data_IF_419313635307
#
_entry.id   IF_419313635307
#
_cell.length_a   1.000
_cell.length_b   1.000
_cell.length_c   1.000
_cell.angle_alpha   90.00
_cell.angle_beta   90.00
_cell.angle_gamma   90.00
#
_symmetry.space_group_name_H-M   'P 1'
#
loop_
_entity.id
_entity.type
_entity.pdbx_description
1 polymer ?
#
# COMPACT_ATOMS: atom_id res chain seq x y z
N UNK A 1 47.63 -3.24 11.62
CA UNK A 1 46.52 -3.45 10.69
C UNK A 1 46.59 -4.62 10.19
N UNK A 2 45.56 -5.44 10.53
CA UNK A 2 45.62 -6.85 10.31
C UNK A 2 45.00 -7.18 8.64
N UNK A 3 45.20 -7.34 7.73
CA UNK A 3 45.03 -7.35 6.37
C UNK A 3 43.10 -8.74 6.61
N UNK A 4 42.36 -7.38 6.21
CA UNK A 4 41.38 -7.99 6.36
C UNK A 4 40.26 -8.26 5.03
N UNK A 5 40.52 -9.77 5.09
CA UNK A 5 39.42 -10.44 3.65
C UNK A 5 37.86 -10.05 3.30
N UNK A 6 37.73 -9.11 2.76
CA UNK A 6 35.97 -8.50 2.50
C UNK A 6 35.52 -9.35 0.98
N UNK A 7 34.68 -10.63 1.54
CA UNK A 7 33.35 -11.19 0.92
C UNK A 7 33.08 -9.86 -0.07
N UNK A 8 33.70 -10.25 -1.49
CA UNK A 8 32.84 -9.26 -2.09
C UNK A 8 32.39 -9.64 -3.43
N UNK A 9 30.89 -9.26 -3.50
CA UNK A 9 30.34 -9.70 -4.74
C UNK A 9 30.00 -8.66 -5.74
N UNK A 10 30.28 -8.63 -6.98
CA UNK A 10 29.59 -7.58 -7.70
C UNK A 10 29.20 -7.77 -8.85
N UNK A 11 27.95 -7.78 -8.76
CA UNK A 11 26.75 -7.85 -10.18
C UNK A 11 27.22 -6.66 -10.98
N UNK A 12 27.38 -7.02 -12.61
CA UNK A 12 27.35 -5.96 -13.06
C UNK A 12 25.89 -6.15 -14.03
N UNK A 13 25.38 -4.87 -14.79
CA UNK A 13 24.55 -4.82 -15.30
C UNK A 13 23.27 -5.60 -15.73
N UNK A 14 22.74 -5.91 -14.02
CA UNK A 14 21.24 -6.18 -13.14
C UNK A 14 20.28 -5.74 -13.68
N UNK A 15 19.12 -5.68 -14.10
CA UNK A 15 17.97 -5.01 -14.65
C UNK A 15 17.86 -4.48 -13.47
N UNK A 16 17.27 -3.48 -12.95
CA UNK A 16 17.43 -2.35 -11.67
C UNK A 16 16.17 -3.36 -10.71
N UNK A 17 15.04 -4.17 -11.14
CA UNK A 17 14.62 -4.65 -10.66
C UNK A 17 14.79 -5.76 -9.56
N UNK A 18 16.60 -6.29 -10.28
CA UNK A 18 16.81 -7.46 -9.49
C UNK A 18 17.61 -6.29 -8.91
N UNK A 19 18.21 -5.43 -8.82
CA UNK A 19 19.25 -4.81 -8.37
C UNK A 19 18.03 -4.59 -6.86
N UNK A 20 16.96 -4.11 -7.35
CA UNK A 20 16.23 -3.52 -6.08
C UNK A 20 16.12 -4.67 -5.22
N UNK A 21 15.70 -6.00 -5.48
CA UNK A 21 15.45 -7.12 -4.89
C UNK A 21 16.89 -7.39 -4.23
N UNK A 22 18.03 -7.46 -4.45
CA UNK A 22 18.90 -7.76 -4.31
C UNK A 22 19.48 -7.07 -2.87
N UNK A 23 19.13 -5.58 -3.41
CA UNK A 23 19.20 -4.18 -2.54
C UNK A 23 18.40 -4.65 -1.43
N UNK A 24 16.86 -4.77 -1.21
CA UNK A 24 16.09 -5.43 -0.36
C UNK A 24 16.54 -6.48 0.74
N UNK A 25 17.15 -7.42 -0.22
CA UNK A 25 16.72 -8.70 0.08
C UNK A 25 18.61 -8.72 1.18
N UNK A 26 19.77 -8.20 1.37
CA UNK A 26 20.64 -8.03 1.72
C UNK A 26 20.72 -7.22 2.99
N UNK A 27 19.91 -5.79 2.64
CA UNK A 27 19.87 -5.07 3.45
C UNK A 27 18.99 -5.15 4.68
N UNK A 28 17.39 -6.36 4.26
CA UNK A 28 16.65 -6.51 5.29
C UNK A 28 17.38 -6.97 6.66
N UNK A 29 18.33 -7.81 6.39
CA UNK A 29 18.92 -8.59 7.93
C UNK A 29 20.58 -7.89 8.13
N UNK A 30 21.02 -7.09 7.50
CA UNK A 30 22.20 -6.13 8.20
C UNK A 30 21.86 -4.71 8.70
N UNK A 31 21.14 -4.10 8.01
CA UNK A 31 20.22 -2.73 8.83
C UNK A 31 19.29 -2.17 7.91
N UNK A 32 18.18 -2.21 8.90
CA UNK A 32 16.51 -1.87 8.48
C UNK A 32 17.25 -0.30 7.50
N UNK A 33 17.26 -0.70 6.14
CA UNK A 33 16.97 0.07 4.79
C UNK A 33 15.39 0.76 5.06
N UNK A 34 14.90 1.79 4.95
CA UNK A 34 13.86 2.45 4.69
C UNK A 34 13.11 1.56 3.73
N UNK A 35 11.90 1.01 4.34
CA UNK A 35 11.00 0.70 2.75
C UNK A 35 10.47 1.48 1.85
N UNK A 36 10.48 2.79 2.09
CA UNK A 36 10.02 3.32 0.93
C UNK A 36 11.05 3.50 -0.12
N UNK A 37 12.75 3.79 0.09
CA UNK A 37 13.57 3.92 -0.47
C UNK A 37 13.67 2.39 -1.69
N UNK A 38 13.07 1.64 -0.94
CA UNK A 38 13.32 0.24 -1.47
C UNK A 38 11.88 -0.07 -2.77
N UNK A 39 10.71 0.73 -2.39
CA UNK A 39 9.76 0.68 -3.02
C UNK A 39 10.14 1.56 -4.04
N UNK A 40 10.46 2.86 -4.04
CA UNK A 40 11.31 4.10 -4.98
C UNK A 40 12.03 2.66 -6.43
N UNK A 41 12.92 2.41 -5.98
CA UNK A 41 14.13 1.35 -6.79
C UNK A 41 12.95 0.13 -7.48
N UNK A 42 11.39 -0.15 -6.58
CA UNK A 42 11.20 -0.83 -8.03
C UNK A 42 9.90 -0.17 -8.57
N UNK A 43 9.97 0.92 -8.45
CA UNK A 43 9.36 1.83 -9.28
C UNK A 43 9.85 2.08 -10.74
N UNK A 44 11.39 2.18 -11.10
CA UNK A 44 11.55 2.21 -12.17
C UNK A 44 11.72 1.58 -13.29
N UNK A 45 11.03 -0.13 -13.13
CA UNK A 45 10.77 -1.23 -14.31
C UNK A 45 9.45 -1.10 -14.60
N UNK A 46 8.58 -0.78 -14.71
CA UNK A 46 7.14 -0.84 -14.62
C UNK A 46 6.75 -0.64 -15.78
N UNK A 47 7.60 -0.31 -16.72
CA UNK A 47 7.21 0.43 -18.25
C UNK A 47 7.74 -1.20 -19.36
N UNK A 48 8.68 -2.02 -18.43
CA UNK A 48 9.77 -2.73 -19.15
C UNK A 48 9.21 -4.32 -19.62
N UNK A 49 7.88 -4.99 -18.69
CA UNK A 49 7.67 -5.96 -18.65
C UNK A 49 5.97 -6.16 -18.34
N UNK A 50 5.68 -7.00 -18.98
CA UNK A 50 3.80 -6.85 -19.34
C UNK A 50 3.62 -7.65 -17.86
N UNK A 51 2.07 -7.31 -17.26
CA UNK A 51 1.65 -6.58 -16.41
C UNK A 51 1.33 -8.09 -15.38
N UNK A 52 1.04 -9.19 -16.48
CA UNK A 52 0.99 -10.11 -15.78
C UNK A 52 1.86 -10.90 -15.12
N UNK A 53 3.40 -10.41 -15.40
CA UNK A 53 4.81 -10.95 -14.62
C UNK A 53 4.73 -9.66 -13.69
N UNK A 54 3.71 -9.09 -13.16
CA UNK A 54 4.41 -8.09 -12.44
C UNK A 54 4.37 -8.56 -10.94
N UNK A 55 4.90 -8.59 -9.95
CA UNK A 55 4.85 -9.29 -8.26
C UNK A 55 3.99 -8.57 -7.56
N UNK A 56 3.74 -9.27 -6.68
CA UNK A 56 2.64 -8.20 -5.77
C UNK A 56 3.32 -6.47 -4.87
N UNK A 57 4.47 -7.14 -4.49
CA UNK A 57 4.96 -5.56 -4.40
C UNK A 57 5.06 -4.62 -5.32
N UNK A 58 5.54 -4.91 -6.80
CA UNK A 58 5.31 -4.35 -8.04
C UNK A 58 4.39 -3.57 -8.53
N UNK A 59 3.18 -4.28 -8.40
CA UNK A 59 1.62 -3.59 -8.58
C UNK A 59 1.18 -2.99 -7.57
N UNK A 60 1.72 -3.03 -6.02
CA UNK A 60 1.21 -1.89 -4.94
C UNK A 60 2.27 -0.83 -4.79
N UNK A 61 2.98 -0.62 -5.28
CA UNK A 61 3.86 0.20 -5.59
C UNK A 61 3.48 0.92 -6.87
N UNK A 62 3.43 0.18 -7.96
CA UNK A 62 2.80 1.33 -9.70
C UNK A 62 1.15 1.60 -8.93
N UNK A 63 0.59 1.51 -8.14
CA UNK A 63 -0.75 1.61 -8.22
C UNK A 63 -0.73 3.02 -6.50
N UNK A 64 0.55 2.82 -5.95
CA UNK A 64 0.69 4.02 -4.96
C UNK A 64 0.83 5.27 -5.84
N UNK A 65 1.93 5.24 -6.52
CA UNK A 65 2.62 6.21 -7.71
C UNK A 65 1.41 6.72 -8.32
N UNK A 66 0.41 5.79 -8.74
CA UNK A 66 -0.79 6.22 -9.63
C UNK A 66 -1.23 7.01 -8.84
N UNK A 67 -1.86 6.83 -7.70
CA UNK A 67 -2.51 7.21 -6.36
C UNK A 67 -1.97 8.53 -6.09
N UNK A 68 -0.91 8.93 -6.14
CA UNK A 68 -0.15 10.27 -5.21
C UNK A 68 0.12 11.37 -6.88
N UNK A 69 -0.19 10.68 -8.28
CA UNK A 69 -0.25 11.35 -9.48
C UNK A 69 -2.11 12.19 -10.18
N UNK A 70 -3.02 10.92 -9.92
CA UNK A 70 -3.81 10.84 -10.03
C UNK A 70 -5.06 12.25 -9.86
N UNK A 71 -5.11 13.15 -10.26
CA UNK A 71 -6.38 14.01 -10.40
C UNK A 71 -7.61 13.38 -9.03
N UNK A 72 -8.30 12.03 -9.36
CA UNK A 72 -9.46 11.91 -8.87
C UNK A 72 -8.86 11.36 -7.79
N UNK A 73 -7.41 10.77 -7.17
CA UNK A 73 -7.46 10.46 -6.23
C UNK A 73 -7.34 11.47 -4.68
N UNK A 74 -7.67 10.97 -3.65
CA UNK A 74 -7.65 11.91 -2.64
C UNK A 74 -5.97 12.85 -1.74
N UNK A 75 -5.12 11.39 -2.24
CA UNK A 75 -4.22 11.13 -2.23
C UNK A 75 -3.01 11.77 -2.68
N UNK A 76 -3.40 12.51 -4.29
CA UNK A 76 -2.71 13.23 -4.75
C UNK A 76 -2.18 14.37 -3.81
N UNK A 77 -0.86 14.27 -4.07
CA UNK A 77 0.60 15.26 -2.93
C UNK A 77 0.01 14.73 -1.69
N UNK A 78 -0.50 14.01 -1.10
CA UNK A 78 0.11 13.54 -0.19
C UNK A 78 0.91 12.26 0.60
N UNK A 79 0.65 11.76 -0.58
CA UNK A 79 2.41 10.70 -0.54
C UNK A 79 3.79 11.37 -0.55
N UNK A 80 4.72 11.28 0.61
CA UNK A 80 5.81 11.60 0.41
C UNK A 80 6.85 10.53 0.01
N UNK A 81 7.28 10.82 -0.95
CA UNK A 81 8.45 10.14 -1.67
C UNK A 81 9.68 10.49 -0.88
N UNK A 82 10.72 9.23 -0.57
CA UNK A 82 11.76 9.73 0.35
C UNK A 82 12.44 10.77 -0.92
N UNK A 83 13.69 11.31 -0.09
CA UNK A 83 14.55 12.76 -1.18
C UNK A 83 14.96 12.32 -1.77
N UNK A 84 14.28 12.92 -3.32
CA UNK A 84 15.16 13.58 -4.28
C UNK A 84 14.50 12.31 -5.10
N UNK A 85 13.80 13.95 -6.41
CA UNK A 85 13.83 13.48 -8.20
C UNK A 85 12.58 13.84 -8.63
N UNK A 86 11.48 14.64 -8.12
CA UNK A 86 10.50 14.94 -8.43
C UNK A 86 9.93 15.86 -8.39
N UNK A 87 10.01 17.01 -8.92
CA UNK A 87 9.91 18.38 -8.64
C UNK A 87 8.19 18.67 -8.74
N UNK A 88 7.72 17.85 -9.25
CA UNK A 88 6.39 18.28 -10.13
C UNK A 88 5.44 17.76 -8.26
N UNK A 89 6.18 16.33 -7.31
CA UNK A 89 5.35 15.75 -6.38
C UNK A 89 5.70 16.48 -5.16
N UNK A 90 7.08 17.39 -5.58
CA UNK A 90 7.20 18.32 -4.28
C UNK A 90 6.56 19.02 -4.10
N UNK A 91 6.08 20.38 -5.45
CA UNK A 91 5.05 21.49 -5.64
C UNK A 91 3.52 21.04 -5.07
N UNK A 92 3.46 19.65 -5.51
CA UNK A 92 2.11 19.49 -4.78
C UNK A 92 1.63 18.85 -3.52
N UNK A 93 3.23 18.42 -3.19
CA UNK A 93 3.04 18.33 -1.46
C UNK A 93 3.12 19.25 -0.40
N UNK A 94 3.56 20.39 -0.78
CA UNK A 94 3.48 21.73 0.23
C UNK A 94 2.37 22.19 0.15
N UNK A 95 1.26 21.98 -0.75
CA UNK A 95 0.33 22.47 -0.62
C UNK A 95 -1.07 21.45 0.53
N UNK A 96 -0.36 20.47 1.03
CA UNK A 96 -0.81 19.35 1.39
C UNK A 96 -1.19 19.41 2.67
N UNK A 97 -2.10 19.64 3.43
CA UNK A 97 -2.54 19.70 4.83
C UNK A 97 -1.85 18.48 5.56
N UNK A 98 -1.83 17.61 5.22
CA UNK A 98 -0.99 16.27 5.95
C UNK A 98 -0.46 15.54 4.82
N UNK A 99 0.33 14.25 5.46
CA UNK A 99 1.57 13.69 4.18
C UNK A 99 1.68 12.02 4.90
N UNK A 100 1.42 11.35 3.99
CA UNK A 100 1.79 9.74 4.56
C UNK A 100 2.78 9.34 3.31
N UNK A 101 3.50 8.10 4.34
CA UNK A 101 4.76 7.93 3.52
C UNK A 101 4.61 6.69 2.71
N UNK A 102 4.77 6.60 1.13
CA UNK A 102 5.36 5.74 -0.30
C UNK A 102 4.36 4.07 0.98
N UNK A 103 5.33 4.03 1.91
CA UNK A 103 5.29 2.67 2.65
C UNK A 103 4.32 2.31 3.15
N UNK A 104 3.81 3.07 3.47
CA UNK A 104 2.52 3.10 4.33
C UNK A 104 1.14 2.66 3.31
N UNK A 105 1.03 3.29 2.10
CA UNK A 105 0.25 3.19 1.08
C UNK A 105 0.57 1.53 0.47
N UNK A 106 1.40 1.48 -0.02
CA UNK A 106 2.07 0.22 -0.38
C UNK A 106 1.82 -0.97 0.43
N UNK A 107 2.16 -0.70 1.88
CA UNK A 107 1.72 -2.27 2.97
C UNK A 107 -0.25 -1.92 2.84
N UNK A 108 -0.82 -1.05 2.38
CA UNK A 108 -2.22 -1.29 2.71
C UNK A 108 -2.58 -1.96 1.69
N UNK A 109 -2.76 -1.64 0.27
CA UNK A 109 -2.80 -2.07 -0.97
C UNK A 109 -2.03 -3.28 -0.97
N UNK A 110 -1.03 -3.82 -1.29
CA UNK A 110 -0.55 -5.44 -0.71
C UNK A 110 -1.57 -5.98 -0.11
N UNK A 111 -1.57 -5.86 1.20
CA UNK A 111 -2.66 -6.64 1.96
C UNK A 111 -3.83 -7.39 1.26
N UNK A 112 -3.99 -6.52 0.17
CA UNK A 112 -5.88 -6.80 -0.27
C UNK A 112 -5.21 -7.66 -0.81
N UNK A 113 -3.84 -8.13 -1.69
CA UNK A 113 -3.89 -9.81 -3.09
C UNK A 113 -2.82 -10.14 -2.23
N UNK A 114 -2.02 -9.89 -1.50
CA UNK A 114 -0.44 -11.00 -0.94
C UNK A 114 -0.61 -10.76 0.40
N UNK A 115 -0.86 -12.32 1.53
CA UNK A 115 -0.30 -12.06 2.58
C UNK A 115 0.90 -12.37 2.45
N UNK A 116 1.95 -12.76 1.34
CA UNK A 116 3.33 -13.25 1.56
C UNK A 116 4.02 -12.58 0.31
N UNK A 117 4.25 -11.44 0.70
CA UNK A 117 4.82 -10.54 -0.84
C UNK A 117 6.10 -11.47 -1.36
N UNK A 118 6.63 -11.55 -0.55
CA UNK A 118 8.04 -12.14 -0.49
C UNK A 118 8.11 -13.75 -1.06
N UNK A 119 7.47 -14.54 -0.33
CA UNK A 119 7.26 -15.91 -1.11
C UNK A 119 6.36 -15.52 -2.69
N UNK A 120 5.47 -15.02 -2.84
CA UNK A 120 4.72 -14.89 -3.87
C UNK A 120 5.95 -14.31 -5.00
N UNK A 121 6.75 -13.26 -4.87
CA UNK A 121 7.49 -12.66 -5.76
C UNK A 121 8.31 -13.91 -6.19
N UNK A 122 8.92 -14.61 -4.88
CA UNK A 122 9.90 -15.87 -4.89
C UNK A 122 9.29 -16.75 -6.00
N UNK A 123 7.66 -17.32 -6.28
CA UNK A 123 7.55 -18.37 -6.90
C UNK A 123 7.23 -17.70 -8.09
N UNK A 124 7.00 -16.39 -8.77
CA UNK A 124 7.03 -15.49 -9.54
C UNK A 124 8.32 -15.84 -10.51
N UNK A 125 9.42 -15.82 -9.82
CA UNK A 125 10.74 -15.68 -10.11
C UNK A 125 12.06 -16.89 -10.58
N UNK A 126 10.95 -17.70 -9.82
CA UNK A 126 12.41 -18.96 -9.17
C UNK A 126 13.28 -19.91 -9.97
N UNK A 127 12.56 -19.70 -11.86
CA UNK A 127 13.79 -19.87 -12.41
C UNK A 127 13.37 -19.25 -13.61
N UNK A 128 12.52 -19.00 -14.62
CA UNK A 128 12.13 -17.84 -15.62
C UNK A 128 10.92 -17.11 -14.69
N UNK A 129 10.92 -15.93 -15.08
CA UNK A 129 9.58 -14.77 -14.98
C UNK A 129 8.65 -15.58 -15.26
N UNK A 130 8.01 -15.79 -14.35
CA UNK A 130 6.22 -16.31 -14.34
C UNK A 130 5.15 -15.77 -14.32
N UNK A 131 4.29 -16.18 -14.74
CA UNK A 131 3.09 -15.05 -14.58
C UNK A 131 1.90 -15.16 -13.30
N UNK A 132 1.65 -14.38 -12.93
CA UNK A 132 0.74 -14.24 -11.46
C UNK A 132 -0.29 -15.85 -11.51
N UNK A 133 -0.30 -16.41 -12.51
CA UNK A 133 -1.33 -17.84 -12.60
C UNK A 133 -0.58 -18.65 -12.22
N UNK A 134 0.57 -18.78 -11.58
CA UNK A 134 1.65 -20.07 -11.38
C UNK A 134 1.59 -19.61 -9.62
N UNK A 135 0.66 -18.49 -9.51
CA UNK A 135 0.55 -18.40 -7.82
C UNK A 135 -0.91 -19.28 -7.72
N UNK A 136 -1.56 -19.96 -8.35
CA UNK A 136 -2.85 -20.27 -8.39
C UNK A 136 -3.05 -21.95 -7.40
N UNK A 137 -1.66 -22.64 -7.82
CA UNK A 137 -1.41 -23.70 -7.01
C UNK A 137 -0.42 -23.27 -6.16
N UNK A 138 -0.44 -22.07 -5.97
CA UNK A 138 0.49 -21.48 -4.83
C UNK A 138 -0.29 -22.26 -3.09
N UNK A 139 0.98 -21.53 -2.02
CA UNK A 139 0.35 -21.99 -0.84
C UNK A 139 -0.47 -21.42 -0.87
N UNK A 140 -2.20 -21.69 0.29
CA UNK A 140 -3.03 -20.69 0.40
C UNK A 140 -2.83 -19.12 0.90
N UNK A 141 -3.46 -17.93 0.16
CA UNK A 141 -3.56 -17.10 0.67
C UNK A 141 -5.07 -16.33 0.49
N UNK A 142 -5.91 -15.53 1.85
CA UNK A 142 -6.83 -15.23 2.18
C UNK A 142 -6.97 -13.58 1.98
N UNK A 143 -6.14 -13.51 1.26
CA UNK A 143 -6.32 -11.54 0.63
C UNK A 143 -7.64 -11.29 -0.17
N UNK A 144 -8.45 -10.34 0.52
CA UNK A 144 -9.57 -9.73 -0.21
C UNK A 144 -9.61 -10.41 -1.76
N UNK A 145 -8.66 -9.96 -2.49
CA UNK A 145 -8.93 -9.42 -4.02
C UNK A 145 -7.43 -10.34 -4.52
N UNK A 146 -7.76 -11.79 -4.23
CA UNK A 146 -5.89 -12.83 -4.12
C UNK A 146 -6.38 -13.40 -5.69
N UNK A 147 -7.63 -13.51 -5.74
CA UNK A 147 -8.16 -14.01 -7.67
C UNK A 147 -7.98 -13.26 -8.19
N UNK A 148 -8.49 -11.86 -8.13
CA UNK A 148 -8.44 -10.66 -8.94
C UNK A 148 -7.03 -10.27 -9.69
N UNK A 149 -6.30 -10.52 -8.47
CA UNK A 149 -4.68 -10.35 -8.76
C UNK A 149 -4.22 -12.03 -10.08
N UNK A 150 -4.25 -12.88 -9.19
CA UNK A 150 -3.70 -13.51 -10.27
C UNK A 150 -4.65 -13.50 -11.78
N UNK A 151 -6.23 -13.12 -11.75
CA UNK A 151 -6.49 -13.43 -13.13
C UNK A 151 -5.74 -11.74 -14.28
N UNK A 152 -5.03 -11.57 -13.27
CA UNK A 152 -4.70 -9.75 -13.81
C UNK A 152 -5.34 -8.88 -13.85
N UNK A 153 -6.82 -8.45 -13.37
CA UNK A 153 -7.90 -7.36 -13.18
C UNK A 153 -6.94 -6.48 -12.23
N UNK A 154 -6.53 -5.81 -13.21
CA UNK A 154 -5.95 -4.33 -11.89
C UNK A 154 -6.60 -3.59 -12.30
N UNK A 155 -7.20 -3.20 -13.33
CA UNK A 155 -8.00 -1.94 -13.34
C UNK A 155 -9.21 -1.85 -12.31
N UNK A 156 -9.60 -3.44 -11.66
CA UNK A 156 -10.55 -3.70 -10.70
C UNK A 156 -10.13 -3.25 -9.03
N UNK A 157 -8.97 -3.88 -9.16
CA UNK A 157 -8.25 -3.69 -7.98
C UNK A 157 -7.90 -2.46 -7.17
N UNK A 158 -7.24 -1.83 -8.33
CA UNK A 158 -7.34 -0.35 -8.65
C UNK A 158 -8.46 0.66 -8.61
N UNK A 159 -9.67 0.61 -8.58
CA UNK A 159 -10.85 1.49 -8.70
C UNK A 159 -11.62 0.58 -7.33
N UNK A 160 -11.54 -0.11 -6.94
CA UNK A 160 -11.47 -0.58 -5.69
C UNK A 160 -11.29 0.67 -4.55
N UNK A 161 -9.88 0.44 -4.79
CA UNK A 161 -8.82 1.12 -3.62
C UNK A 161 -9.42 2.95 -4.49
N UNK A 162 -9.40 3.43 -5.02
CA UNK A 162 -9.51 4.44 -5.07
C UNK A 162 -11.23 5.01 -5.10
N UNK A 163 -12.17 4.42 -5.38
CA UNK A 163 -13.52 4.89 -4.62
C UNK A 163 -13.69 4.13 -2.75
N UNK A 164 -12.86 3.33 -2.56
CA UNK A 164 -13.05 3.52 -1.21
C UNK A 164 -11.98 4.85 -0.75
N UNK A 165 -10.83 4.72 -1.30
CA UNK A 165 -10.50 6.19 -0.70
C UNK A 165 -11.04 7.57 -1.09
N UNK A 166 -11.47 7.77 -1.88
CA UNK A 166 -13.03 9.08 -2.04
C UNK A 166 -14.01 8.78 -1.22
N UNK A 167 -14.69 7.66 -1.20
CA UNK A 167 -15.66 7.60 0.66
C UNK A 167 -14.87 8.10 1.71
N UNK A 168 -13.53 7.50 2.05
CA UNK A 168 -12.55 7.90 3.22
C UNK A 168 -12.60 9.45 3.26
N UNK A 169 -11.85 10.14 2.05
CA UNK A 169 -12.13 11.29 1.83
C UNK A 169 -13.47 12.58 3.01
N UNK A 170 -14.56 12.03 2.16
CA UNK A 170 -15.77 12.28 2.70
C UNK A 170 -16.13 11.87 3.99
N UNK A 171 -16.03 11.29 4.50
CA UNK A 171 -16.45 10.53 5.66
C UNK A 171 -15.21 11.04 7.05
N UNK A 172 -14.14 10.69 6.82
CA UNK A 172 -12.83 11.14 7.68
C UNK A 172 -11.63 12.50 7.34
N UNK A 173 -11.70 12.37 6.32
CA UNK A 173 -10.10 13.36 5.92
C UNK A 173 -11.12 15.16 5.59
N UNK A 174 -11.75 14.99 5.08
CA UNK A 174 -12.25 16.15 4.45
C UNK A 174 -12.08 17.40 5.49
N UNK A 175 -13.12 16.92 6.36
CA UNK A 175 -13.72 17.56 7.78
C UNK A 175 -12.74 17.37 9.24
N UNK A 176 -11.63 16.22 9.05
CA UNK A 176 -10.93 16.48 9.82
C UNK A 176 -10.23 17.46 10.37
N UNK A 177 -10.03 17.74 11.80
CA UNK A 177 -8.95 18.46 12.57
C UNK A 177 -7.44 18.35 12.29
N UNK A 178 -6.69 19.35 12.29
CA UNK A 178 -5.46 18.96 12.18
C UNK A 178 -4.52 18.28 13.14
N UNK A 179 -5.11 18.28 14.12
CA UNK A 179 -4.66 17.27 15.20
C UNK A 179 -5.38 15.72 15.39
N UNK A 180 -5.90 15.72 14.35
CA UNK A 180 -6.75 14.38 14.64
C UNK A 180 -6.09 13.58 14.09
N UNK A 181 -5.50 12.00 14.84
CA UNK A 181 -4.92 11.09 14.43
C UNK A 181 -5.72 10.30 13.07
N UNK A 182 -6.63 10.19 12.76
CA UNK A 182 -7.42 10.18 11.45
C UNK A 182 -6.31 10.22 10.42
N UNK A 183 -5.66 11.36 10.38
CA UNK A 183 -4.71 12.19 9.15
C UNK A 183 -3.52 11.56 9.45
N UNK A 184 -2.70 10.93 10.69
CA UNK A 184 -1.56 10.43 10.69
C UNK A 184 -1.37 9.04 10.36
N UNK A 185 -0.36 8.78 10.11
CA UNK A 185 0.04 7.56 9.68
C UNK A 185 -0.93 6.33 10.78
N UNK A 186 -0.73 6.08 11.00
CA UNK A 186 -1.75 5.33 11.81
C UNK A 186 -3.25 5.19 11.72
N UNK A 187 -3.77 6.29 11.32
CA UNK A 187 -5.19 6.70 11.03
C UNK A 187 -5.24 5.88 9.34
N UNK A 188 -4.39 6.44 8.31
CA UNK A 188 -4.16 6.06 7.10
C UNK A 188 -4.14 4.26 6.97
N UNK A 189 -3.32 3.69 8.14
CA UNK A 189 -3.43 2.42 8.19
C UNK A 189 -4.24 1.39 8.55
N UNK A 190 -5.08 2.93 9.80
CA UNK A 190 -6.21 1.49 10.31
C UNK A 190 -7.53 1.57 8.53
N UNK A 191 -7.68 2.72 8.06
CA UNK A 191 -8.64 3.08 7.16
C UNK A 191 -8.31 1.83 5.78
N UNK A 192 -6.56 1.50 5.74
CA UNK A 192 -6.38 0.32 5.00
C UNK A 192 -6.96 -0.76 5.40
N UNK A 193 -6.46 -1.07 6.56
CA UNK A 193 -7.25 -2.34 7.79
C UNK A 193 -8.54 -2.61 7.15
N UNK A 194 -9.84 -1.15 7.12
CA UNK A 194 -10.59 -1.56 7.09
C UNK A 194 -11.62 -1.64 5.42
N UNK A 195 -11.01 -1.77 4.73
CA UNK A 195 -10.94 -1.94 3.47
C UNK A 195 -10.69 -3.06 3.31
N UNK A 196 -9.46 -4.00 3.93
CA UNK A 196 -9.05 -5.45 3.93
C UNK A 196 -10.12 -5.88 4.20
N UNK A 197 -11.03 -5.75 5.47
CA UNK A 197 -12.25 -6.35 5.72
C UNK A 197 -13.59 -6.16 5.35
N UNK A 198 -13.92 -5.53 4.28
CA UNK A 198 -14.85 -4.97 3.73
C UNK A 198 -14.99 -5.06 1.85
N UNK A 199 -13.69 -5.25 1.89
CA UNK A 199 -13.63 -5.80 0.22
C UNK A 199 -14.08 -7.26 -0.28
N UNK A 200 -13.76 -8.52 0.59
CA UNK A 200 -14.90 -9.35 -0.09
C UNK A 200 -16.01 -9.46 0.06
N UNK A 201 -16.66 -8.90 0.88
CA UNK A 201 -18.34 -8.43 1.11
C UNK A 201 -18.67 -7.46 -0.16
N UNK A 202 -17.89 -6.36 -0.97
CA UNK A 202 -18.30 -5.72 -1.60
C UNK A 202 -18.06 -6.27 -3.07
N UNK A 203 -16.96 -7.55 -3.07
CA UNK A 203 -16.85 -8.12 -4.72
C UNK A 203 -17.86 -9.29 -4.63
N UNK A 204 -18.58 -9.77 -3.13
CA UNK A 204 -19.34 -10.46 -3.34
C UNK A 204 -20.72 -9.78 -4.24
N UNK A 205 -21.06 -8.36 -3.18
CA UNK A 205 -22.10 -7.71 -3.63
C UNK A 205 -22.28 -7.19 -4.99
N UNK A 206 -21.01 -7.13 -5.65
CA UNK A 206 -20.40 -6.41 -7.02
C UNK A 206 -20.80 -4.73 -6.75
N UNK A 207 -20.49 -4.34 -5.73
CA UNK A 207 -20.80 -2.78 -5.71
C UNK A 207 -19.71 -2.71 -5.14
N UNK A 208 -18.55 -1.47 -5.74
CA UNK A 208 -17.58 -1.05 -5.45
C UNK A 208 -17.30 0.47 -5.83
N UNK A 209 -18.63 1.18 -5.54
CA UNK A 209 -19.03 2.37 -5.64
C UNK A 209 -18.61 3.49 -4.80
N UNK A 210 -18.48 4.37 -4.96
CA UNK A 210 -18.09 5.46 -4.10
C UNK A 210 -19.31 5.57 -2.85
N UNK A 211 -20.44 5.79 -3.27
CA UNK A 211 -21.77 5.49 -2.38
C UNK A 211 -21.87 4.05 -1.78
N UNK A 212 -21.74 3.51 -2.38
CA UNK A 212 -21.17 2.13 -1.34
C UNK A 212 -20.44 1.81 -0.65
N UNK A 213 -19.16 2.53 -0.54
CA UNK A 213 -18.19 2.57 0.57
C UNK A 213 -18.46 4.05 1.49
N UNK A 214 -19.12 4.76 1.15
CA UNK A 214 -19.68 5.57 1.89
C UNK A 214 -20.54 5.56 2.82
N UNK A 215 -21.74 4.74 2.53
CA UNK A 215 -23.12 4.22 3.11
C UNK A 215 -22.48 3.02 3.87
N UNK A 216 -21.30 2.69 3.94
CA UNK A 216 -20.64 1.60 4.97
C UNK A 216 -20.00 2.22 5.99
N UNK A 217 -19.17 3.30 5.43
CA UNK A 217 -18.31 3.94 6.54
C UNK A 217 -19.10 5.06 7.27
N UNK A 218 -20.31 5.45 7.24
CA UNK A 218 -21.17 6.56 7.13
C UNK A 218 -21.68 6.30 8.97
N UNK A 219 -21.12 5.20 9.63
CA UNK A 219 -21.47 5.28 11.36
C UNK A 219 -20.35 5.90 11.70
N UNK A 220 -19.30 5.56 10.98
CA UNK A 220 -18.06 5.97 11.94
C UNK A 220 -17.50 7.91 11.70
N UNK A 221 -18.55 8.06 11.04
CA UNK A 221 -18.16 9.31 10.73
C UNK A 221 -18.53 10.45 11.75
N UNK A 222 -18.87 10.34 13.16
CA UNK A 222 -18.95 11.41 13.87
C UNK A 222 -17.97 10.67 14.95
N UNK A 223 -16.77 10.06 14.82
CA UNK A 223 -15.76 10.13 15.86
C UNK A 223 -15.01 11.11 16.12
N UNK A 224 -14.74 11.52 17.06
CA UNK A 224 -13.77 12.42 17.30
C UNK A 224 -12.55 11.99 17.28
N UNK A 225 -11.64 11.26 16.09
CA UNK A 225 -10.23 10.89 16.22
C UNK A 225 -9.11 11.93 16.54
N UNK A 226 -9.55 13.20 17.24
CA UNK A 226 -8.47 14.38 18.01
C UNK A 226 -8.84 13.81 19.29
N UNK A 227 -9.77 13.36 20.24
CA UNK A 227 -9.32 13.09 21.20
C UNK A 227 -8.72 11.94 22.16
N UNK A 228 -8.43 12.29 23.33
CA UNK A 228 -7.21 11.60 24.11
C UNK A 228 -7.32 10.34 24.29
N UNK A 229 -8.16 9.09 23.85
CA UNK A 229 -8.00 7.88 23.50
C UNK A 229 -7.03 7.59 22.42
N UNK A 230 -7.00 8.33 21.12
CA UNK A 230 -6.72 8.13 20.29
C UNK A 230 -4.69 8.71 20.00
N UNK A 231 -4.64 9.20 20.90
CA UNK A 231 -3.35 10.25 21.10
C UNK A 231 -2.44 9.64 20.95
N UNK A 232 -2.07 8.55 20.44
CA UNK A 232 -0.87 7.44 20.77
C UNK A 232 -0.53 7.01 18.98
N UNK A 233 0.22 7.53 18.52
CA UNK A 233 1.08 7.21 17.55
C UNK A 233 1.58 6.06 17.21
N UNK A 234 1.62 4.75 17.95
CA UNK A 234 2.07 2.90 18.02
C UNK A 234 0.82 2.24 17.23
N UNK A 235 1.62 1.32 16.93
CA UNK A 235 0.76 0.25 16.60
C UNK A 235 -0.36 -0.28 17.35
N UNK A 236 -0.41 0.48 18.78
CA UNK A 236 -1.82 -0.10 19.82
C UNK A 236 -2.64 1.26 19.53
N UNK A 237 -2.32 2.53 18.94
CA UNK A 237 -3.16 3.26 18.15
C UNK A 237 -4.01 3.28 16.85
N UNK A 238 -3.42 2.66 15.67
CA UNK A 238 -3.49 2.08 14.88
C UNK A 238 -4.79 0.99 15.19
N UNK A 239 -4.44 -0.11 15.95
CA UNK A 239 -5.50 -0.82 16.62
C UNK A 239 -6.92 -0.21 17.19
N UNK A 240 -6.67 0.79 17.87
CA UNK A 240 -7.66 2.00 18.53
C UNK A 240 -8.53 1.96 17.23
N UNK A 241 -7.74 2.95 16.49
CA UNK A 241 -8.58 3.27 15.52
C UNK A 241 -9.56 2.59 14.65
N UNK A 242 -8.86 1.32 14.66
CA UNK A 242 -9.70 0.11 13.29
C UNK A 242 -10.38 -0.03 14.48
N UNK A 243 -10.58 -0.43 15.51
CA UNK A 243 -11.44 -0.83 16.45
C UNK A 243 -12.74 0.02 16.83
N UNK A 244 -12.30 1.26 16.54
CA UNK A 244 -13.91 2.09 16.93
C UNK A 244 -14.28 2.09 15.27
N UNK A 245 -13.48 2.08 14.27
CA UNK A 245 -14.32 2.45 13.39
C UNK A 245 -15.09 1.20 13.08
N UNK A 246 -14.29 -0.28 12.90
CA UNK A 246 -14.95 -1.64 12.84
C UNK A 246 -16.91 -1.78 14.19
N UNK A 247 -16.55 -1.01 15.42
CA UNK A 247 -17.47 -0.96 15.95
C UNK A 247 -19.01 -0.53 15.61
N UNK A 248 -18.42 0.95 15.11
CA UNK A 248 -19.32 1.85 14.30
C UNK A 248 -19.96 1.74 13.26
N UNK A 249 -19.63 0.84 12.37
CA UNK A 249 -20.00 0.19 11.05
C UNK A 249 -20.77 -1.02 11.26
N UNK A 250 -20.18 -1.64 12.48
CA UNK A 250 -21.09 -3.04 12.39
C UNK A 250 -20.40 -4.71 12.35
N UNK A 251 -18.96 -4.45 12.25
CA UNK A 251 -18.11 -5.36 11.41
C UNK A 251 -17.36 -5.69 12.59
N UNK A 252 -17.31 -5.71 14.30
CA UNK A 252 -16.68 -6.44 15.37
C UNK A 252 -17.92 -7.44 16.08
#
# INVERSE_FOLDING_TARGET
MQDMNLLCSVFIDLPKALQAQIFATINSTQKRVDRSLTYELFGYNVSDEDEEYWTPDKLAVFFTRKLATDTASPLQGRITVAPKRDAALEELAEKAKWRVSTAVIVDGILRLFSSNPKRDANLMRKDEASPRSALTDGAKDRSPLRDVFIEGNDALIYKMVLNYLKASEDVFWKNAREDSFILRTIGVQAIFDILRKIAAEAMDKKDIRVEYFGGVLEGAREIDFAADRFRNPSGSGRTEIRRAIEKAIGIL
#
